data_IF_540700777185
#
_entry.id   IF_540700777185
#
_cell.length_a   1.000
_cell.length_b   1.000
_cell.length_c   1.000
_cell.angle_alpha   90.00
_cell.angle_beta   90.00
_cell.angle_gamma   90.00
#
_symmetry.space_group_name_H-M   'P 1'
#
loop_
_entity.id
_entity.type
_entity.pdbx_description
1 polymer ?
#
# COMPACT_ATOMS: atom_id res chain seq x y z
N UNK A 1 27.31 -16.39 -12.24
CA UNK A 1 27.54 -16.73 -10.88
C UNK A 1 26.52 -15.67 -9.72
N UNK A 2 25.98 -14.70 -10.39
CA UNK A 2 25.68 -13.99 -8.81
C UNK A 2 24.02 -13.66 -8.52
N UNK A 3 23.33 -14.08 -9.43
CA UNK A 3 21.58 -14.31 -9.30
C UNK A 3 21.19 -14.42 -8.36
N UNK A 4 21.60 -16.34 -7.59
CA UNK A 4 21.15 -16.59 -6.22
C UNK A 4 20.80 -16.16 -5.37
N UNK A 5 22.70 -15.09 -4.75
CA UNK A 5 22.82 -14.49 -3.40
C UNK A 5 21.86 -13.39 -3.49
N UNK A 6 21.25 -12.66 -4.74
CA UNK A 6 20.44 -11.21 -4.60
C UNK A 6 19.18 -11.86 -4.41
N UNK A 7 18.69 -12.81 -4.61
CA UNK A 7 17.44 -13.22 -4.82
C UNK A 7 17.23 -13.80 -2.79
N UNK A 8 18.03 -14.28 -2.20
CA UNK A 8 18.25 -14.67 -1.26
C UNK A 8 18.33 -13.42 0.13
N UNK A 9 19.20 -12.67 -0.16
CA UNK A 9 19.20 -11.34 0.54
C UNK A 9 18.03 -10.48 0.55
N UNK A 10 17.24 -10.44 -1.15
CA UNK A 10 16.09 -9.85 -0.93
C UNK A 10 14.99 -10.36 0.41
N UNK A 11 14.91 -11.69 0.12
CA UNK A 11 14.34 -12.65 0.96
C UNK A 11 14.67 -12.47 2.55
N UNK A 12 15.97 -12.04 3.00
CA UNK A 12 16.00 -12.22 4.02
C UNK A 12 16.97 -10.55 4.91
N UNK A 13 16.43 -9.01 3.98
CA UNK A 13 16.75 -8.77 4.39
C UNK A 13 15.74 -7.95 5.66
N UNK A 14 16.24 -7.58 6.43
CA UNK A 14 15.66 -6.69 7.66
C UNK A 14 14.73 -5.86 7.18
N UNK A 15 13.87 -5.29 7.96
CA UNK A 15 13.13 -3.95 7.68
C UNK A 15 14.41 -3.01 8.21
N UNK A 16 14.21 -1.78 7.57
CA UNK A 16 14.92 -0.22 7.68
C UNK A 16 13.80 0.39 7.88
N UNK A 17 14.59 2.15 8.21
CA UNK A 17 13.72 2.73 9.01
C UNK A 17 12.85 3.10 8.01
N UNK A 18 12.77 3.25 6.85
CA UNK A 18 11.53 3.94 5.56
C UNK A 18 10.79 2.73 5.55
N UNK A 19 10.52 1.41 5.79
CA UNK A 19 9.45 0.55 6.27
C UNK A 19 8.87 0.48 7.30
N UNK A 20 9.50 1.50 8.57
CA UNK A 20 9.09 1.63 9.91
C UNK A 20 7.80 2.39 9.85
N UNK A 21 8.30 3.96 9.56
CA UNK A 21 8.18 4.65 9.18
C UNK A 21 6.35 4.95 8.52
N UNK A 22 6.33 4.24 7.58
CA UNK A 22 4.45 4.25 6.85
C UNK A 22 3.99 3.17 7.75
N UNK A 23 4.36 2.51 8.58
CA UNK A 23 3.65 1.39 9.53
C UNK A 23 3.34 2.03 10.56
N UNK A 24 4.23 2.65 11.37
CA UNK A 24 3.81 2.99 12.06
C UNK A 24 2.64 4.56 12.10
N UNK A 25 2.85 5.17 10.88
CA UNK A 25 1.78 5.99 10.63
C UNK A 25 0.55 5.69 10.19
N UNK A 26 0.44 4.03 9.64
CA UNK A 26 -0.83 3.56 9.01
C UNK A 26 -1.32 3.05 10.78
N UNK A 27 -0.90 2.57 11.62
CA UNK A 27 -0.88 2.62 13.16
C UNK A 27 -1.96 3.35 13.75
N UNK A 28 -1.24 4.49 13.64
CA UNK A 28 -1.05 5.46 14.31
C UNK A 28 -2.96 6.11 13.72
N UNK A 29 -3.10 6.35 12.28
CA UNK A 29 -4.03 6.79 11.50
C UNK A 29 -5.41 6.12 11.83
N UNK A 30 -4.94 4.67 12.14
CA UNK A 30 -6.29 3.61 12.33
C UNK A 30 -6.64 3.65 14.12
N UNK A 31 -5.83 3.92 14.57
CA UNK A 31 -6.20 4.59 16.24
C UNK A 31 -6.93 6.03 15.93
N UNK A 32 -6.58 6.71 15.21
CA UNK A 32 -7.24 8.30 14.93
C UNK A 32 -8.75 7.74 14.84
N UNK A 33 -8.72 6.88 13.61
CA UNK A 33 -9.67 6.39 12.82
C UNK A 33 -11.22 5.67 14.15
N UNK A 34 -10.55 4.98 14.55
CA UNK A 34 -11.26 4.31 15.17
C UNK A 34 -12.16 4.99 16.76
N UNK A 35 -10.76 6.16 17.11
CA UNK A 35 -11.78 6.82 18.19
C UNK A 35 -13.23 8.12 17.80
N UNK A 36 -12.55 8.19 16.40
CA UNK A 36 -13.37 9.59 15.63
C UNK A 36 -14.56 8.60 15.59
N UNK A 37 -14.55 7.55 14.95
CA UNK A 37 -15.93 6.94 14.80
C UNK A 37 -16.45 6.33 16.20
N UNK A 38 -15.95 6.24 16.94
CA UNK A 38 -16.89 5.50 18.45
C UNK A 38 -17.24 6.82 19.28
N UNK A 39 -16.27 7.92 19.31
CA UNK A 39 -16.95 9.37 19.80
C UNK A 39 -18.07 10.08 18.70
N UNK A 40 -18.65 8.83 17.69
CA UNK A 40 -19.74 9.58 17.03
C UNK A 40 -19.09 11.34 16.52
N UNK A 41 -18.39 11.58 16.10
CA UNK A 41 -17.60 12.48 15.57
C UNK A 41 -18.46 13.00 14.36
N UNK A 42 -18.75 13.76 13.80
CA UNK A 42 -19.80 14.72 13.05
C UNK A 42 -19.43 14.41 11.33
N UNK A 43 -17.62 14.32 11.29
CA UNK A 43 -17.26 14.21 10.03
C UNK A 43 -16.88 12.75 10.03
N UNK A 44 -16.48 12.00 10.42
CA UNK A 44 -15.77 11.01 10.67
C UNK A 44 -16.13 9.69 9.29
N UNK A 45 -17.08 9.45 8.60
CA UNK A 45 -17.54 9.27 7.81
C UNK A 45 -16.53 9.93 6.22
N UNK A 46 -15.99 10.93 6.59
CA UNK A 46 -15.06 12.02 5.55
C UNK A 46 -13.87 11.58 5.49
N UNK A 47 -13.17 11.39 7.31
CA UNK A 47 -11.94 10.71 7.58
C UNK A 47 -11.81 9.31 7.30
N UNK A 48 -12.63 8.18 7.30
CA UNK A 48 -12.64 6.79 7.29
C UNK A 48 -12.49 6.96 5.61
N UNK A 49 -13.27 7.29 4.86
CA UNK A 49 -13.01 8.05 3.51
C UNK A 49 -11.98 8.05 3.06
N UNK A 50 -11.18 9.46 3.12
CA UNK A 50 -9.43 9.35 2.84
C UNK A 50 -8.98 8.29 3.33
N UNK A 51 -9.00 8.46 4.74
CA UNK A 51 -8.05 6.93 5.18
C UNK A 51 -7.56 5.91 4.27
N UNK A 52 -9.19 5.66 3.62
CA UNK A 52 -9.06 3.91 3.23
C UNK A 52 -7.99 4.21 1.21
N UNK A 53 -8.02 6.14 0.78
CA UNK A 53 -7.20 6.02 0.05
C UNK A 53 -5.48 5.92 0.37
N UNK A 54 -5.64 6.98 1.52
CA UNK A 54 -4.66 7.53 1.57
C UNK A 54 -3.00 6.06 1.92
N UNK A 55 -4.12 5.20 2.64
CA UNK A 55 -3.06 3.59 3.08
C UNK A 55 -2.03 2.83 1.93
N UNK A 56 -3.08 3.11 0.65
CA UNK A 56 -2.42 2.57 -0.97
C UNK A 56 -1.68 3.44 -1.33
N UNK A 57 -2.02 4.70 -1.15
CA UNK A 57 -1.09 5.78 -1.64
C UNK A 57 0.54 6.05 -1.04
N UNK A 58 0.35 5.90 0.61
CA UNK A 58 1.66 5.53 1.17
C UNK A 58 2.81 4.29 0.99
N UNK A 59 1.76 3.14 0.91
CA UNK A 59 2.18 2.07 0.26
C UNK A 59 3.15 2.30 -0.57
N UNK A 60 2.27 3.14 -2.12
CA UNK A 60 3.12 3.01 -3.33
C UNK A 60 4.27 4.12 -3.40
N UNK A 61 4.06 5.20 -2.54
CA UNK A 61 5.03 5.83 -2.37
C UNK A 61 6.38 5.68 -1.76
N UNK A 62 5.72 4.90 -0.14
CA UNK A 62 7.10 5.12 0.81
C UNK A 62 7.51 3.69 0.26
N UNK A 63 6.90 2.56 0.05
CA UNK A 63 7.02 1.29 0.18
C UNK A 63 6.87 0.85 -1.01
N UNK A 64 7.12 0.91 -2.30
CA UNK A 64 7.20 0.33 -3.11
C UNK A 64 8.41 -0.76 -3.55
N UNK A 65 9.61 0.31 -3.09
CA UNK A 65 10.53 -0.43 -3.15
C UNK A 65 11.32 -1.83 -2.18
N UNK A 66 11.06 -1.46 -0.68
CA UNK A 66 10.25 -2.39 0.27
C UNK A 66 9.34 -3.26 0.13
N UNK A 67 8.50 -3.32 -0.62
CA UNK A 67 7.37 -4.53 -0.65
C UNK A 67 8.03 -5.61 -1.80
N UNK A 68 9.30 -5.56 -2.53
CA UNK A 68 9.98 -6.25 -2.83
C UNK A 68 10.62 -7.40 -2.21
N UNK A 69 10.73 -6.96 -0.81
CA UNK A 69 11.30 -7.83 0.16
C UNK A 69 10.23 -8.77 1.14
N UNK A 70 10.24 -9.54 0.92
CA UNK A 70 9.07 -10.63 1.85
C UNK A 70 8.89 -10.35 3.21
N UNK A 71 10.04 -9.63 3.89
CA UNK A 71 9.50 -9.84 4.90
C UNK A 71 8.85 -8.30 5.19
N UNK A 72 8.83 -7.05 4.88
CA UNK A 72 7.91 -5.76 4.36
C UNK A 72 6.74 -6.85 3.85
N UNK A 73 6.49 -6.83 2.58
CA UNK A 73 5.58 -8.03 2.27
C UNK A 73 4.70 -8.47 2.68
N UNK A 74 5.56 -9.21 3.75
CA UNK A 74 4.86 -10.10 4.63
C UNK A 74 3.76 -9.48 6.13
N UNK A 75 4.45 -8.03 5.97
CA UNK A 75 3.94 -7.36 6.94
C UNK A 75 2.84 -6.84 6.70
N UNK A 76 2.66 -5.85 5.44
CA UNK A 76 1.42 -5.66 4.53
C UNK A 76 -0.01 -6.62 4.23
N UNK A 77 0.77 -7.65 4.05
CA UNK A 77 -0.28 -8.60 3.85
C UNK A 77 -0.76 -9.05 5.58
N UNK A 78 -0.35 -8.77 6.34
CA UNK A 78 -1.07 -9.00 7.97
C UNK A 78 -1.31 -8.00 8.28
N UNK A 79 -1.32 -6.25 7.68
CA UNK A 79 -1.86 -5.33 7.87
C UNK A 79 -2.86 -5.47 7.13
N UNK A 80 -3.10 -5.73 6.08
CA UNK A 80 -4.42 -6.06 5.15
C UNK A 80 -5.52 -7.17 5.83
N UNK A 81 -5.14 -7.73 6.20
CA UNK A 81 -5.97 -8.69 7.21
C UNK A 81 -6.43 -7.67 8.09
N UNK A 82 -5.59 -7.10 8.78
CA UNK A 82 -6.48 -6.39 9.82
C UNK A 82 -7.23 -4.94 9.13
N UNK A 83 -6.74 -4.74 8.22
CA UNK A 83 -8.01 -4.05 7.02
C UNK A 83 -9.38 -4.25 6.81
N UNK A 84 -9.17 -5.96 6.72
CA UNK A 84 -10.59 -6.67 6.40
C UNK A 84 -11.25 -6.66 7.65
N UNK A 85 -10.60 -7.24 8.74
CA UNK A 85 -11.62 -6.83 10.20
C UNK A 85 -11.43 -5.45 10.37
N UNK A 86 -10.73 -4.29 9.94
CA UNK A 86 -11.44 -2.87 10.06
C UNK A 86 -13.01 -3.08 9.89
N UNK A 87 -12.50 -2.86 8.41
CA UNK A 87 -13.79 -3.04 7.47
C UNK A 87 -14.87 -3.46 7.89
N UNK A 88 -14.84 -4.87 8.42
CA UNK A 88 -16.19 -5.19 8.90
C UNK A 88 -16.46 -4.59 9.88
N UNK A 89 -15.88 -4.42 10.93
CA UNK A 89 -15.80 -3.23 12.17
C UNK A 89 -16.89 -2.16 11.86
N UNK A 90 -15.90 -1.56 10.66
CA UNK A 90 -17.11 -0.08 10.06
C UNK A 90 -18.26 -0.01 9.51
N UNK A 91 -18.28 -1.12 9.22
CA UNK A 91 -19.66 -1.17 8.17
C UNK A 91 -21.12 -1.23 9.22
N UNK A 92 -20.67 -1.52 10.21
CA UNK A 92 -21.85 -1.63 11.76
C UNK A 92 -21.99 -0.26 12.32
N UNK A 93 -21.62 1.24 11.69
CA UNK A 93 -21.41 2.14 12.07
C UNK A 93 -22.51 2.78 10.87
N UNK A 94 -23.77 2.99 11.22
CA UNK A 94 -24.66 3.64 10.09
C UNK A 94 -24.34 5.34 10.04
N UNK A 95 -23.47 5.88 10.46
CA UNK A 95 -22.83 7.00 10.66
C UNK A 95 -22.36 7.16 9.12
N UNK A 96 -21.57 6.16 9.25
CA UNK A 96 -20.31 6.24 8.16
C UNK A 96 -20.84 5.66 6.47
N UNK A 97 -22.29 5.41 6.64
CA UNK A 97 -22.98 5.50 5.06
C UNK A 97 -23.33 6.64 4.51
N UNK A 98 -22.74 7.04 3.18
CA UNK A 98 -23.25 7.76 1.92
C UNK A 98 -24.54 7.53 1.16
N UNK A 99 -24.94 8.13 0.37
CA UNK A 99 -26.16 7.17 -0.16
C UNK A 99 -25.92 6.55 -1.11
N UNK A 100 -24.88 6.56 -1.75
CA UNK A 100 -24.22 5.02 -2.40
C UNK A 100 -23.13 4.26 -1.86
N UNK A 101 -23.24 3.84 -0.31
CA UNK A 101 -22.19 2.58 -0.30
C UNK A 101 -21.59 3.26 1.40
N UNK A 102 -21.02 2.41 2.03
CA UNK A 102 -20.10 2.95 2.95
C UNK A 102 -18.85 2.95 2.71
N UNK A 103 -18.57 4.61 3.53
CA UNK A 103 -16.63 5.17 3.37
C UNK A 103 -15.67 3.96 3.73
N UNK A 104 -16.41 3.39 4.50
CA UNK A 104 -15.24 2.17 4.59
C UNK A 104 -15.18 1.03 3.29
N UNK A 105 -15.96 0.93 2.81
CA UNK A 105 -16.05 0.19 1.58
C UNK A 105 -14.39 -0.03 0.31
N UNK A 106 -13.29 1.21 0.68
CA UNK A 106 -12.31 1.29 0.38
C UNK A 106 -10.80 0.28 1.00
N UNK A 107 -11.19 0.00 2.21
CA UNK A 107 -10.75 -1.06 3.09
C UNK A 107 -9.99 -2.17 2.52
N UNK A 108 -11.52 -2.87 2.12
CA UNK A 108 -11.20 -4.09 1.18
C UNK A 108 -10.17 -4.30 0.31
N UNK A 109 -9.78 -3.10 -0.59
CA UNK A 109 -9.47 -3.22 -1.96
C UNK A 109 -7.90 -3.40 -1.55
N UNK A 110 -7.12 -3.39 -0.80
CA UNK A 110 -5.75 -3.23 -0.16
C UNK A 110 -5.16 -4.76 -0.95
N UNK A 111 -6.57 -5.78 -0.81
CA UNK A 111 -5.58 -6.83 -0.77
C UNK A 111 -5.21 -7.06 -2.89
N UNK A 112 -6.25 -6.40 -3.46
CA UNK A 112 -6.19 -6.56 -4.78
C UNK A 112 -5.08 -5.79 -4.94
N UNK A 113 -4.74 -4.62 -4.58
CA UNK A 113 -3.16 -3.77 -4.47
C UNK A 113 -1.99 -5.10 -4.25
N UNK A 114 -2.34 -5.11 -2.51
CA UNK A 114 -1.18 -6.02 -2.64
C UNK A 114 -1.06 -7.38 -3.92
N UNK A 115 -1.80 -8.27 -4.68
CA UNK A 115 -1.78 -8.76 -5.70
C UNK A 115 -1.18 -8.37 -6.92
N UNK A 116 -2.03 -6.77 -6.96
CA UNK A 116 -1.40 -6.46 -8.37
C UNK A 116 -0.04 -6.19 -8.31
N UNK A 117 1.00 -5.59 -7.38
CA UNK A 117 1.58 -5.33 -6.74
C UNK A 117 2.64 -6.52 -6.96
N UNK A 118 2.41 -8.14 -6.66
CA UNK A 118 3.12 -8.85 -6.49
C UNK A 118 3.28 -9.51 -7.90
N UNK A 119 2.13 -9.14 -8.94
CA UNK A 119 2.30 -9.33 -10.18
C UNK A 119 3.02 -8.81 -11.04
N UNK A 120 2.81 -7.27 -10.70
CA UNK A 120 3.35 -6.42 -11.44
C UNK A 120 5.45 -7.10 -11.06
N UNK A 121 5.32 -7.12 -10.21
CA UNK A 121 7.15 -7.13 -9.86
C UNK A 121 7.48 -8.72 -10.55
N UNK A 122 6.41 -9.64 -10.40
CA UNK A 122 7.05 -10.96 -11.70
C UNK A 122 7.33 -10.39 -12.92
N UNK A 123 6.09 -9.80 -13.74
CA UNK A 123 6.61 -9.04 -14.92
C UNK A 123 7.29 -8.77 -15.03
N UNK A 124 7.76 -7.93 -14.14
CA UNK A 124 9.40 -6.95 -14.54
C UNK A 124 10.42 -7.54 -14.20
N UNK A 125 10.36 -8.81 -13.43
CA UNK A 125 11.87 -9.32 -13.32
C UNK A 125 12.15 -10.25 -14.85
N UNK A 126 10.66 -10.69 -15.48
CA UNK A 126 10.91 -11.44 -16.50
C UNK A 126 10.97 -10.34 -17.72
N UNK A 127 10.65 -8.78 -17.90
CA UNK A 127 10.94 -8.22 -18.63
C UNK A 127 12.34 -7.48 -18.64
N UNK A 128 12.69 -7.00 -17.49
CA UNK A 128 14.01 -6.49 -17.41
C UNK A 128 15.08 -7.58 -17.37
N UNK A 129 14.84 -8.81 -16.96
CA UNK A 129 15.70 -9.25 -16.64
C UNK A 129 16.55 -9.40 -15.80
N UNK A 130 17.11 -8.61 -15.12
CA UNK A 130 17.41 -8.18 -13.80
C UNK A 130 16.68 -8.03 -12.79
N UNK A 131 17.41 -8.64 -11.77
CA UNK A 131 16.41 -9.00 -10.17
C UNK A 131 16.89 -7.17 -10.32
N UNK A 132 15.80 -6.95 -9.22
CA UNK A 132 15.87 -5.27 -8.59
C UNK A 132 16.91 -5.17 -7.74
N UNK A 133 18.23 -3.93 -8.70
CA UNK A 133 19.06 -3.86 -7.42
C UNK A 133 18.55 -3.08 -6.38
N UNK A 134 18.69 -3.10 -5.29
CA UNK A 134 18.07 -2.26 -4.17
C UNK A 134 19.43 -1.11 -4.32
N UNK A 135 19.25 -0.02 -5.12
CA UNK A 135 19.78 1.13 -4.97
C UNK A 135 19.52 1.43 -3.79
N UNK A 136 20.25 1.13 -2.73
CA UNK A 136 20.08 2.18 -1.10
C UNK A 136 20.32 3.31 -1.49
N UNK A 137 19.24 4.13 -1.13
CA UNK A 137 18.87 6.13 -1.65
C UNK A 137 20.12 6.21 -1.05
N UNK A 138 21.23 5.94 -0.18
CA UNK A 138 22.25 6.86 0.24
C UNK A 138 22.96 7.46 -0.46
N UNK A 139 23.23 7.20 -1.83
CA UNK A 139 24.66 7.58 -2.92
C UNK A 139 23.78 7.94 -3.94
N UNK A 140 22.63 8.46 -4.24
CA UNK A 140 21.86 9.12 -5.61
C UNK A 140 21.59 10.38 -4.77
N UNK A 141 21.32 11.27 -5.33
CA UNK A 141 21.25 12.65 -5.10
C UNK A 141 20.00 12.58 -5.97
N UNK A 142 19.62 13.85 -6.72
CA UNK A 142 18.32 14.40 -7.21
C UNK A 142 18.40 13.87 -8.58
N UNK A 143 19.44 12.36 -9.04
CA UNK A 143 19.64 12.03 -10.53
C UNK A 143 18.24 10.97 -10.35
N UNK A 144 17.56 10.51 -9.33
CA UNK A 144 16.86 9.36 -9.58
C UNK A 144 15.74 9.92 -10.42
N UNK A 145 15.56 11.26 -10.23
CA UNK A 145 13.79 11.30 -11.10
C UNK A 145 14.15 11.84 -12.52
N UNK A 146 15.16 11.20 -13.58
CA UNK A 146 15.50 10.79 -14.37
C UNK A 146 15.69 9.49 -15.10
N UNK A 147 14.27 8.87 -15.48
CA UNK A 147 15.08 8.12 -16.59
C UNK A 147 14.99 6.15 -15.79
N UNK A 148 14.51 6.18 -14.47
CA UNK A 148 14.52 4.92 -13.87
C UNK A 148 13.18 3.92 -14.89
N UNK A 149 13.45 3.23 -15.19
CA UNK A 149 12.51 2.18 -15.91
C UNK A 149 11.23 1.72 -14.88
N UNK A 150 11.75 1.98 -13.56
CA UNK A 150 11.15 1.66 -12.11
C UNK A 150 9.69 2.55 -11.80
N UNK A 151 10.39 3.80 -12.55
CA UNK A 151 9.45 5.10 -12.05
C UNK A 151 7.98 4.78 -13.22
N UNK A 152 8.54 4.36 -14.42
CA UNK A 152 7.78 4.42 -15.40
C UNK A 152 6.56 2.70 -15.78
N UNK A 153 7.21 2.15 -14.89
CA UNK A 153 5.97 1.06 -14.71
C UNK A 153 5.16 1.24 -13.58
N UNK A 154 5.35 1.96 -12.38
CA UNK A 154 4.73 2.56 -11.16
C UNK A 154 3.52 3.90 -11.79
N UNK A 155 3.99 4.71 -12.49
CA UNK A 155 2.42 5.37 -12.84
C UNK A 155 1.15 4.61 -12.92
N UNK A 156 1.14 3.18 -14.16
CA UNK A 156 0.29 2.55 -14.09
C UNK A 156 -0.47 2.37 -13.59
N UNK A 157 0.45 1.29 -12.35
CA UNK A 157 0.14 0.63 -11.11
C UNK A 157 -0.81 1.65 -10.14
N UNK A 158 -0.90 2.86 -10.19
CA UNK A 158 -1.33 3.54 -8.70
C UNK A 158 -2.23 3.86 -9.89
N UNK A 159 -2.56 4.33 -11.32
CA UNK A 159 -3.42 4.83 -12.43
C UNK A 159 -4.96 3.44 -12.18
N UNK A 160 -4.29 2.40 -12.39
CA UNK A 160 -5.48 0.96 -12.13
C UNK A 160 -6.14 1.16 -11.45
N UNK A 161 -5.74 1.07 -9.76
CA UNK A 161 -5.87 1.44 -8.57
C UNK A 161 -6.98 2.47 -8.22
N UNK A 162 -6.53 3.91 -8.74
CA UNK A 162 -7.36 4.54 -8.64
C UNK A 162 -8.68 4.90 -9.71
N UNK A 163 -8.30 3.97 -10.64
CA UNK A 163 -9.63 3.29 -11.81
C UNK A 163 -10.51 2.29 -11.28
N UNK A 164 -10.08 1.18 -10.56
CA UNK A 164 -10.84 0.31 -9.76
C UNK A 164 -11.50 0.73 -8.55
N UNK A 165 -11.27 1.42 -8.19
CA UNK A 165 -11.83 2.35 -6.78
C UNK A 165 -12.84 2.84 -7.28
N UNK A 166 -12.86 3.67 -8.44
CA UNK A 166 -13.90 4.66 -8.41
C UNK A 166 -14.59 3.90 -9.00
N UNK A 167 -14.19 2.69 -9.90
CA UNK A 167 -15.28 1.81 -10.59
C UNK A 167 -16.03 0.82 -9.13
N UNK A 168 -15.62 0.57 -8.38
CA UNK A 168 -16.37 0.06 -7.07
C UNK A 168 -17.17 1.28 -6.10
N UNK A 169 -16.69 2.32 -6.42
CA UNK A 169 -17.25 3.37 -5.57
C UNK A 169 -18.28 3.93 -6.00
N UNK A 170 -18.45 3.80 -7.84
CA UNK A 170 -19.96 4.53 -8.39
C UNK A 170 -20.89 3.60 -8.39
N UNK A 171 -20.52 2.21 -8.11
CA UNK A 171 -21.99 0.96 -7.89
C UNK A 171 -22.33 0.89 -6.64
#
# INVERSE_FOLDING_TARGET
>A
MGSKNTFFILLTSKLNKYDIIPIVFYLTLTGIIIKLVNSQYPEAKDFVFYYTFLTPILVCVFNYKSLQKLYSYGIWFIISIAQVFLHLYLLEFESLNYKRGNAANGLQLIWIFLIIHQIMRVIHVIIVKREYKPIYLYNAGPKILKGDPDYILNAPLSIIFIFLWIYFYNK
#
